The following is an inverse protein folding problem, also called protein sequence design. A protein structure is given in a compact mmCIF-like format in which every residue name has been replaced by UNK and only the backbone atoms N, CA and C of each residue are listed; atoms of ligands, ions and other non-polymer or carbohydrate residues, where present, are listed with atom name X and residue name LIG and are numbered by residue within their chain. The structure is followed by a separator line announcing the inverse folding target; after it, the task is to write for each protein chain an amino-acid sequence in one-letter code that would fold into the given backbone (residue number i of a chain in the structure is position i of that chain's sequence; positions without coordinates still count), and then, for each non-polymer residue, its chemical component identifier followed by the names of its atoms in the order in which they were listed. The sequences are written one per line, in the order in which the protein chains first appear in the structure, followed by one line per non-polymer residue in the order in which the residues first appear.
data_IF_156841876447
#
_entry.id   IF_156841876447
#
_cell.length_a   1.000
_cell.length_b   1.000
_cell.length_c   1.000
_cell.angle_alpha   90.00
_cell.angle_beta   90.00
_cell.angle_gamma   90.00
#
_symmetry.space_group_name_H-M   'P 1'
#
loop_
_entity.id
_entity.type
_entity.pdbx_description
1 polymer ?
#
# COMPACT_ATOMS: atom_id res chain seq x y z
N UNK A 1 15.72 -20.33 -7.52
CA UNK A 1 14.82 -19.60 -7.24
C UNK A 1 15.23 -17.71 -7.23
N UNK A 2 15.55 -17.21 -8.34
CA UNK A 2 15.83 -15.85 -8.21
C UNK A 2 15.32 -15.08 -7.25
N UNK A 3 15.68 -14.60 -6.63
CA UNK A 3 15.12 -13.25 -5.81
C UNK A 3 15.69 -11.80 -6.58
N UNK A 4 14.57 -11.80 -7.50
CA UNK A 4 14.39 -10.14 -7.54
C UNK A 4 14.57 -9.42 -6.71
N UNK A 5 15.32 -8.43 -6.55
CA UNK A 5 15.71 -7.49 -5.59
C UNK A 5 15.06 -6.14 -5.94
N UNK A 6 14.24 -5.47 -5.50
CA UNK A 6 13.76 -4.10 -6.40
C UNK A 6 14.02 -2.72 -4.96
N UNK A 7 14.85 -1.97 -5.60
CA UNK A 7 15.27 -0.88 -4.82
C UNK A 7 14.43 0.17 -4.64
N UNK A 8 13.98 0.55 -3.31
CA UNK A 8 13.23 2.07 -3.04
C UNK A 8 13.76 2.38 -1.90
N UNK A 9 13.39 3.80 -2.18
CA UNK A 9 13.06 4.30 -0.47
C UNK A 9 12.19 4.18 0.20
N UNK A 10 12.19 3.73 1.74
CA UNK A 10 11.26 4.02 2.71
C UNK A 10 11.21 5.26 3.72
N UNK A 11 10.61 6.00 4.15
CA UNK A 11 10.11 6.97 4.66
C UNK A 11 8.71 7.05 5.14
N UNK A 12 8.61 7.70 6.42
CA UNK A 12 7.72 7.97 7.24
C UNK A 12 7.11 9.83 7.39
N UNK A 13 6.13 10.17 6.49
CA UNK A 13 5.81 11.63 6.68
C UNK A 13 5.15 12.04 7.90
N UNK A 14 5.60 13.43 8.08
CA UNK A 14 5.22 14.10 9.15
C UNK A 14 3.49 13.67 9.86
N UNK A 15 3.09 13.47 8.90
CA UNK A 15 1.41 12.60 9.50
C UNK A 15 1.68 11.56 9.89
N UNK A 16 2.43 10.81 9.82
CA UNK A 16 2.51 9.09 9.71
C UNK A 16 2.37 8.19 8.86
N UNK A 17 1.97 9.25 7.35
CA UNK A 17 1.97 8.08 6.38
C UNK A 17 3.05 7.43 6.39
N UNK A 18 3.67 6.17 5.92
CA UNK A 18 4.23 5.78 5.25
C UNK A 18 4.61 5.29 3.94
N UNK A 19 5.83 5.77 3.18
CA UNK A 19 5.38 5.78 1.82
C UNK A 19 7.01 4.97 1.45
N UNK A 20 6.57 4.04 0.40
CA UNK A 20 7.77 3.51 -0.84
C UNK A 20 7.93 3.96 -1.65
N UNK A 21 8.83 4.37 -2.39
CA UNK A 21 9.19 5.11 -3.60
C UNK A 21 9.95 4.29 -4.07
N UNK A 22 9.88 3.60 -5.25
CA UNK A 22 10.81 3.00 -6.41
C UNK A 22 10.46 3.75 -7.39
N UNK A 23 12.13 4.46 -7.99
CA UNK A 23 11.65 5.53 -9.30
C UNK A 23 12.34 4.51 -10.34
N UNK A 24 11.93 4.54 -11.80
CA UNK A 24 11.96 3.91 -12.48
C UNK A 24 12.04 5.06 -13.94
N UNK A 25 12.98 5.92 -14.72
CA UNK A 25 13.04 6.53 -15.40
C UNK A 25 12.52 6.16 -17.05
N UNK A 26 12.05 4.45 -17.31
CA UNK A 26 12.59 3.74 -18.72
C UNK A 26 10.96 4.35 -19.51
N UNK A 27 10.06 5.11 -18.57
CA UNK A 27 8.82 5.36 -19.35
C UNK A 27 8.42 7.25 -18.07
N UNK A 28 8.20 7.96 -18.56
CA UNK A 28 7.33 9.46 -18.25
C UNK A 28 5.87 8.74 -17.76
N UNK A 29 5.70 7.81 -16.79
CA UNK A 29 4.46 7.20 -16.36
C UNK A 29 4.66 7.14 -14.64
N UNK A 30 3.76 7.50 -14.07
CA UNK A 30 3.91 7.45 -12.51
C UNK A 30 2.67 6.12 -12.03
N UNK A 31 2.90 5.13 -11.44
CA UNK A 31 2.02 4.58 -10.64
C UNK A 31 1.96 4.70 -9.06
N UNK A 32 0.57 5.04 -8.27
CA UNK A 32 0.30 5.56 -7.53
C UNK A 32 -0.65 4.57 -6.51
N UNK A 33 -0.43 4.03 -5.50
CA UNK A 33 -1.30 3.11 -5.22
C UNK A 33 -1.42 3.34 -3.85
N UNK A 34 -2.51 3.46 -2.78
CA UNK A 34 -2.78 4.10 -1.25
C UNK A 34 -3.65 2.34 -0.50
N UNK A 35 -2.41 2.16 0.30
CA UNK A 35 -2.85 1.01 1.48
C UNK A 35 -3.13 1.44 2.80
N UNK A 36 -4.06 0.96 3.06
CA UNK A 36 -4.91 1.10 4.76
C UNK A 36 -4.30 -0.35 5.19
N UNK A 37 -3.91 -0.15 6.55
CA UNK A 37 -3.36 -1.58 7.03
C UNK A 37 -5.14 -2.00 7.68
N UNK A 38 -6.16 -2.47 6.91
CA UNK A 38 -7.37 -3.12 7.80
C UNK A 38 -7.72 -3.66 6.37
N UNK A 39 -8.90 -4.71 6.55
CA UNK A 39 -9.38 -5.41 5.54
C UNK A 39 -10.21 -6.17 6.40
N UNK A 40 -11.17 -7.35 5.66
CA UNK A 40 -11.86 -8.16 6.33
C UNK A 40 -11.55 -8.94 7.58
N UNK A 41 -10.19 -9.37 7.76
CA UNK A 41 -10.11 -9.63 9.40
C UNK A 41 -10.18 -8.63 10.12
N UNK A 42 -10.64 -7.59 10.24
CA UNK A 42 -10.93 -6.60 11.29
C UNK A 42 -12.57 -5.94 11.36
N UNK A 43 -13.62 -6.96 10.54
CA UNK A 43 -14.62 -7.20 11.05
C UNK A 43 -15.12 -8.04 12.17
N UNK A 44 -16.06 -6.82 12.80
CA UNK A 44 -16.82 -7.49 14.10
C UNK A 44 -17.76 -8.48 13.59
N UNK A 45 -18.25 -9.58 14.18
CA UNK A 45 -19.54 -10.04 13.79
C UNK A 45 -20.98 -9.52 13.72
N UNK A 46 -21.50 -9.36 12.62
CA UNK A 46 -22.68 -9.11 12.58
C UNK A 46 -22.56 -7.79 11.31
N UNK A 47 -21.22 -7.53 11.50
CA UNK A 47 -20.83 -6.29 10.46
C UNK A 47 -19.52 -6.99 9.31
N UNK A 48 -20.07 -8.26 9.22
CA UNK A 48 -19.11 -8.67 7.74
C UNK A 48 -18.95 -7.55 6.47
N UNK A 49 -18.41 -7.52 5.86
CA UNK A 49 -18.46 -7.07 4.28
C UNK A 49 -18.53 -5.45 4.39
N UNK A 50 -17.92 -4.70 5.40
CA UNK A 50 -17.89 -3.22 6.13
C UNK A 50 -16.41 -2.84 5.06
N UNK A 51 -15.46 -3.64 5.03
CA UNK A 51 -14.09 -3.21 4.61
C UNK A 51 -14.18 -3.34 3.13
N UNK A 52 -14.67 -4.08 3.01
CA UNK A 52 -15.32 -4.26 1.28
C UNK A 52 -16.09 -3.08 0.35
N UNK A 53 -17.13 -2.36 1.92
CA UNK A 53 -18.16 -1.30 1.49
C UNK A 53 -17.15 0.20 1.33
N UNK A 54 -16.24 -0.09 2.30
CA UNK A 54 -15.61 1.16 2.52
C UNK A 54 -14.26 1.18 1.09
N UNK A 55 -14.30 0.02 0.48
CA UNK A 55 -12.74 0.03 -0.33
C UNK A 55 -13.39 0.84 -2.02
#
# INVERSE_FOLDING_TARGET
RLMVSISFDKFTLSNGLDVILSEDHSLPVAAVNLWYHVGSQNEEPGRTGFAHLFE
#
